data_IF_715018207593
#
_entry.id   IF_715018207593
#
_cell.length_a   1.000
_cell.length_b   1.000
_cell.length_c   1.000
_cell.angle_alpha   90.00
_cell.angle_beta   90.00
_cell.angle_gamma   90.00
#
_symmetry.space_group_name_H-M   'P 1'
#
loop_
_entity.id
_entity.type
_entity.pdbx_description
1 polymer ?
#
# COMPACT_ATOMS: atom_id res chain seq x y z
N UNK A 1 6.50 20.92 9.20
CA UNK A 1 7.32 19.45 9.59
C UNK A 1 7.36 19.30 10.99
N UNK A 2 8.18 19.95 11.62
CA UNK A 2 8.61 20.00 13.27
C UNK A 2 6.44 20.21 13.72
N UNK A 3 6.40 21.64 13.37
CA UNK A 3 5.58 21.90 14.25
C UNK A 3 3.76 21.34 13.89
N UNK A 4 3.85 20.39 12.32
CA UNK A 4 2.59 19.92 12.04
C UNK A 4 2.99 18.06 12.88
N UNK A 5 4.50 17.78 12.86
CA UNK A 5 4.58 16.94 14.28
C UNK A 5 4.20 16.81 15.63
N UNK A 6 4.82 18.00 16.00
CA UNK A 6 3.86 18.65 17.33
C UNK A 6 2.95 18.25 17.51
N UNK A 7 1.99 19.03 16.37
CA UNK A 7 0.25 18.77 16.14
C UNK A 7 -0.28 17.64 16.18
N UNK A 8 0.49 16.54 15.25
CA UNK A 8 0.07 14.80 15.44
C UNK A 8 0.33 14.44 17.52
N UNK A 9 1.63 14.97 17.83
CA UNK A 9 1.59 14.86 19.38
C UNK A 9 1.02 15.07 20.42
N UNK A 10 0.32 16.49 20.05
CA UNK A 10 -0.56 17.19 20.86
C UNK A 10 -2.01 16.14 21.11
N UNK A 11 -2.52 16.06 19.58
CA UNK A 11 -3.77 15.29 19.32
C UNK A 11 -3.51 13.91 19.77
N UNK A 12 -2.52 13.14 19.72
CA UNK A 12 -2.09 11.74 20.44
C UNK A 12 -2.20 12.06 21.75
N UNK A 13 -1.49 12.75 22.31
CA UNK A 13 -1.90 13.26 24.25
C UNK A 13 -2.69 13.33 24.62
N UNK A 14 -3.77 14.25 24.21
CA UNK A 14 -4.88 14.31 24.45
C UNK A 14 -6.23 13.91 24.16
N UNK A 15 -5.81 12.86 23.23
CA UNK A 15 -6.48 11.64 22.55
C UNK A 15 -6.45 10.22 24.21
N UNK A 16 -4.87 10.27 24.35
CA UNK A 16 -4.67 9.71 25.36
C UNK A 16 -5.17 10.04 27.10
N UNK A 17 -4.91 11.18 26.99
CA UNK A 17 -5.40 12.15 28.62
C UNK A 17 -6.91 12.00 28.45
N UNK A 18 -7.50 12.28 27.55
CA UNK A 18 -9.27 11.98 27.33
C UNK A 18 -9.50 10.34 27.57
N UNK A 19 -8.95 9.00 26.98
CA UNK A 19 -8.96 7.74 26.90
C UNK A 19 -9.11 7.41 28.56
N UNK A 20 -7.51 8.31 29.60
CA UNK A 20 -7.70 7.64 30.70
C UNK A 20 -8.49 8.43 31.63
N UNK A 21 -8.99 9.94 31.09
CA UNK A 21 -9.87 10.36 32.56
C UNK A 21 -11.17 10.14 32.14
N UNK A 22 -11.61 9.68 31.09
CA UNK A 22 -12.87 8.97 31.33
C UNK A 22 -12.92 7.71 31.35
N UNK A 23 -11.83 6.84 31.41
CA UNK A 23 -11.72 5.29 31.18
C UNK A 23 -12.47 5.06 30.22
N UNK A 24 -12.37 5.13 29.54
CA UNK A 24 -12.52 4.32 27.65
C UNK A 24 -12.21 3.39 27.53
N UNK A 25 -12.94 2.15 27.17
CA UNK A 25 -12.04 0.96 26.05
C UNK A 25 -11.83 0.98 24.82
N UNK A 26 -11.40 2.25 24.53
CA UNK A 26 -10.82 2.71 23.28
C UNK A 26 -9.49 3.14 23.41
N UNK A 27 -8.52 2.63 22.88
CA UNK A 27 -7.51 3.07 22.78
C UNK A 27 -7.29 4.61 22.77
N UNK A 28 -6.02 5.56 23.12
CA UNK A 28 -6.25 7.05 23.17
C UNK A 28 -5.89 7.26 22.02
N UNK A 29 -4.86 6.67 21.22
CA UNK A 29 -4.36 7.11 19.79
C UNK A 29 -6.02 7.01 18.91
N UNK A 30 -6.71 6.34 18.92
CA UNK A 30 -8.01 6.39 18.06
C UNK A 30 -8.65 7.68 18.19
N UNK A 31 -8.60 8.02 19.86
CA UNK A 31 -9.12 9.12 20.03
C UNK A 31 -8.60 10.40 18.97
N UNK A 32 -6.99 10.50 19.75
CA UNK A 32 -6.02 11.30 19.14
C UNK A 32 -6.61 11.47 17.37
N UNK A 33 -6.67 10.75 16.29
CA UNK A 33 -6.87 10.37 15.66
C UNK A 33 -8.43 11.37 14.96
N UNK A 34 -9.02 10.60 15.45
CA UNK A 34 -10.80 11.03 15.28
C UNK A 34 -11.13 12.92 15.79
N UNK A 35 -10.16 13.13 17.12
CA UNK A 35 -10.02 15.03 16.91
C UNK A 35 -9.40 15.35 15.84
N UNK A 36 -8.12 15.04 15.53
CA UNK A 36 -7.48 15.38 14.79
C UNK A 36 -8.00 15.63 13.52
N UNK A 37 -8.91 14.62 12.89
CA UNK A 37 -10.09 14.26 12.00
C UNK A 37 -11.14 16.12 11.84
N UNK A 38 -11.50 15.75 12.62
CA UNK A 38 -12.69 17.12 12.97
C UNK A 38 -11.76 18.14 12.74
N UNK A 39 -10.56 18.65 13.74
CA UNK A 39 -9.68 19.67 13.08
C UNK A 39 -9.35 19.94 11.70
N UNK A 40 -8.86 19.16 10.88
CA UNK A 40 -8.94 18.69 9.56
C UNK A 40 -9.55 19.35 8.24
N UNK A 41 -11.16 18.87 8.90
CA UNK A 41 -12.24 19.44 8.24
C UNK A 41 -12.88 20.52 8.64
N UNK A 42 -12.13 21.64 10.09
CA UNK A 42 -12.68 22.54 10.06
C UNK A 42 -11.29 23.45 9.22
N UNK A 43 -10.25 23.23 8.78
CA UNK A 43 -9.03 24.00 8.49
C UNK A 43 -8.69 23.19 7.40
N UNK A 44 -8.81 23.77 6.14
CA UNK A 44 -8.05 23.20 4.80
C UNK A 44 -6.57 23.33 5.16
N UNK A 45 -5.79 24.77 5.52
CA UNK A 45 -4.22 25.59 5.48
C UNK A 45 -4.05 23.90 6.66
N UNK A 46 -4.25 23.52 7.55
CA UNK A 46 -4.54 22.12 8.02
C UNK A 46 -3.93 21.16 7.45
N UNK A 47 -4.97 20.77 6.87
CA UNK A 47 -4.30 19.52 5.65
C UNK A 47 -3.53 19.52 5.09
N UNK A 48 -3.26 20.45 4.67
CA UNK A 48 -2.08 20.56 3.30
C UNK A 48 -0.38 20.75 4.10
N UNK A 49 -0.45 21.12 5.08
CA UNK A 49 0.66 20.67 6.24
C UNK A 49 0.76 19.31 7.32
N UNK A 50 -0.67 18.99 7.20
CA UNK A 50 -0.35 17.67 8.18
C UNK A 50 -0.53 16.25 6.55
N UNK A 51 -0.58 17.10 5.31
CA UNK A 51 -0.15 15.45 4.03
C UNK A 51 1.25 15.64 3.99
N UNK A 52 2.41 16.80 3.95
CA UNK A 52 3.45 17.00 3.90
C UNK A 52 4.58 16.15 4.71
N UNK A 53 3.89 15.67 6.13
CA UNK A 53 4.88 15.48 7.43
C UNK A 53 4.02 13.76 7.68
N UNK A 54 2.66 13.66 7.44
CA UNK A 54 2.30 12.06 7.20
C UNK A 54 3.28 11.49 6.28
N UNK A 55 3.21 12.13 4.95
CA UNK A 55 3.95 11.39 3.94
C UNK A 55 5.18 10.75 4.26
N UNK A 56 5.58 12.10 5.10
CA UNK A 56 7.23 11.49 5.86
C UNK A 56 7.72 10.87 7.08
N UNK A 57 6.33 10.44 7.71
CA UNK A 57 6.28 9.59 8.76
C UNK A 57 6.11 8.18 8.17
N UNK A 58 5.09 8.27 6.99
CA UNK A 58 5.05 7.01 6.40
C UNK A 58 6.22 6.60 5.04
N UNK A 59 6.88 7.07 5.01
CA UNK A 59 8.36 6.92 4.16
C UNK A 59 9.76 6.06 5.13
N UNK A 60 9.13 6.73 6.38
CA UNK A 60 9.90 6.34 7.66
C UNK A 60 9.77 5.56 8.76
N UNK A 61 8.02 4.75 8.40
CA UNK A 61 7.20 4.00 9.35
C UNK A 61 8.05 2.84 9.64
N UNK A 62 9.06 2.16 8.76
CA UNK A 62 9.99 1.08 9.55
C UNK A 62 11.06 1.52 10.41
N UNK A 63 11.55 2.77 10.60
CA UNK A 63 11.84 3.11 11.60
C UNK A 63 11.24 3.48 12.65
N UNK A 64 10.11 3.64 12.90
CA UNK A 64 8.97 3.91 13.88
C UNK A 64 8.53 2.48 14.29
N UNK A 65 8.38 1.39 13.55
CA UNK A 65 8.08 0.19 14.06
C UNK A 65 9.21 -0.82 14.27
N UNK A 66 10.18 -0.18 14.49
CA UNK A 66 11.51 -0.95 15.21
C UNK A 66 11.37 -0.81 16.67
N UNK A 67 11.41 0.63 17.25
CA UNK A 67 10.74 0.77 18.61
C UNK A 67 9.72 -0.40 18.80
N UNK A 68 8.57 -0.03 18.58
CA UNK A 68 7.90 -0.74 19.07
C UNK A 68 7.58 -2.06 19.14
N UNK A 69 8.80 -3.16 17.57
CA UNK A 69 8.59 -4.18 17.41
C UNK A 69 9.72 -4.60 19.07
N UNK A 70 10.89 -3.70 19.01
CA UNK A 70 11.70 -4.02 20.45
C UNK A 70 11.27 -4.17 21.67
N UNK A 71 10.30 -3.31 22.21
CA UNK A 71 9.24 -3.18 22.73
C UNK A 71 8.39 -5.13 23.33
N UNK A 72 7.94 -5.26 21.83
CA UNK A 72 7.07 -6.44 22.04
C UNK A 72 8.34 -7.72 22.22
N UNK A 73 9.23 -7.48 22.07
CA UNK A 73 10.65 -8.65 21.60
C UNK A 73 11.08 -8.55 23.30
N UNK A 74 10.88 -7.59 24.37
CA UNK A 74 10.94 -7.10 25.33
C UNK A 74 10.31 -7.93 26.58
N UNK A 75 8.76 -7.46 26.20
CA UNK A 75 7.52 -8.46 26.61
C UNK A 75 7.40 -9.66 26.74
N UNK A 76 8.14 -10.08 25.38
CA UNK A 76 8.00 -11.69 24.98
C UNK A 76 8.92 -12.51 25.61
N UNK A 77 10.00 -11.52 26.57
CA UNK A 77 10.82 -12.83 27.08
C UNK A 77 9.92 -12.92 28.87
N UNK A 78 8.70 -12.43 28.79
CA UNK A 78 7.80 -13.22 29.84
C UNK A 78 6.88 -14.47 29.92
N UNK A 79 6.85 -14.48 28.03
CA UNK A 79 6.21 -15.65 27.58
C UNK A 79 7.18 -16.82 27.09
N UNK A 80 8.18 -16.85 28.29
CA UNK A 80 9.26 -18.13 28.04
C UNK A 80 8.55 -19.36 27.96
N UNK A 81 8.11 -20.20 26.79
CA UNK A 81 7.30 -21.13 26.85
C UNK A 81 5.88 -21.34 26.34
N UNK A 82 5.41 -20.21 25.62
CA UNK A 82 4.38 -20.56 24.95
C UNK A 82 4.32 -20.12 23.18
N UNK A 83 5.45 -19.78 22.78
CA UNK A 83 5.83 -19.09 21.55
C UNK A 83 5.25 -19.73 20.30
N UNK A 84 5.35 -21.28 20.42
CA UNK A 84 4.15 -22.24 19.77
C UNK A 84 2.65 -22.01 19.85
N UNK A 85 2.27 -21.62 20.72
CA UNK A 85 1.04 -21.14 20.68
C UNK A 85 0.46 -20.06 20.80
N UNK A 86 1.20 -19.26 20.84
CA UNK A 86 1.23 -17.60 20.02
C UNK A 86 1.26 -17.60 18.69
N UNK A 87 2.29 -18.75 17.77
CA UNK A 87 2.22 -18.71 16.03
C UNK A 87 1.06 -19.25 15.83
N UNK A 88 0.81 -20.69 16.55
CA UNK A 88 0.02 -21.35 16.14
C UNK A 88 -1.95 -20.34 16.25
N UNK A 89 -2.18 -19.60 17.28
CA UNK A 89 -3.48 -18.35 17.44
C UNK A 89 -2.93 -17.56 16.62
N UNK A 90 -1.57 -17.10 16.19
CA UNK A 90 -1.48 -15.71 14.82
C UNK A 90 -2.11 -16.39 13.83
N UNK A 91 -1.56 -17.57 13.39
CA UNK A 91 -1.70 -18.46 11.98
C UNK A 91 -3.23 -18.72 11.64
N UNK A 92 -3.47 -19.15 12.77
CA UNK A 92 -4.98 -19.50 12.80
C UNK A 92 -6.13 -18.88 13.23
N UNK A 93 -6.02 -17.74 13.86
CA UNK A 93 -7.07 -16.56 13.96
C UNK A 93 -6.94 -15.63 12.31
N UNK A 94 -5.49 -15.07 11.98
CA UNK A 94 -6.14 -14.27 10.39
C UNK A 94 -6.46 -15.56 9.38
N UNK A 95 -5.97 -16.36 9.08
CA UNK A 95 -6.45 -17.61 8.21
C UNK A 95 -8.19 -17.59 8.67
N UNK A 96 -8.29 -17.93 9.65
CA UNK A 96 -10.06 -17.81 10.03
C UNK A 96 -10.26 -16.61 9.88
N UNK A 97 -9.99 -15.38 10.39
CA UNK A 97 -10.36 -13.83 10.18
C UNK A 97 -10.45 -13.66 8.66
N UNK A 98 -9.79 -13.75 7.67
CA UNK A 98 -9.57 -13.76 6.39
C UNK A 98 -10.98 -14.69 6.19
N UNK A 99 -11.02 -15.88 6.13
CA UNK A 99 -12.06 -16.45 5.38
C UNK A 99 -13.82 -16.38 5.60
N UNK A 100 -13.11 -15.88 7.15
CA UNK A 100 -14.83 -15.13 7.59
C UNK A 100 -15.09 -13.99 6.73
N UNK A 101 -14.21 -13.50 6.99
CA UNK A 101 -14.51 -12.21 5.88
C UNK A 101 -14.70 -12.20 4.64
N UNK A 102 -13.85 -13.20 3.77
CA UNK A 102 -14.35 -13.29 2.43
C UNK A 102 -15.81 -14.33 2.67
N UNK A 103 -16.20 -14.94 3.17
CA UNK A 103 -17.58 -15.33 3.13
C UNK A 103 -18.53 -14.38 3.16
N UNK A 104 -18.43 -13.55 3.88
CA UNK A 104 -19.38 -12.71 4.52
C UNK A 104 -19.54 -11.51 3.10
N UNK A 105 -18.28 -11.17 2.52
CA UNK A 105 -18.46 -10.70 1.62
C UNK A 105 -18.87 -10.96 0.31
N UNK A 106 -18.95 -12.96 0.37
CA UNK A 106 -19.57 -13.40 -0.76
C UNK A 106 -20.87 -13.36 -0.50
N UNK A 107 -21.03 -13.88 0.73
CA UNK A 107 -22.60 -13.31 0.70
C UNK A 107 -23.59 -12.27 0.54
N UNK A 108 -22.66 -11.34 0.76
CA UNK A 108 -23.41 -9.56 0.79
C UNK A 108 -23.42 -9.20 -0.97
N UNK A 109 -22.21 -9.68 -1.22
CA UNK A 109 -22.46 -9.51 -3.24
C UNK A 109 -22.82 -10.64 -4.18
N UNK A 110 -23.62 -11.78 -3.47
CA UNK A 110 -24.37 -12.37 -3.79
C UNK A 110 -25.67 -12.11 -4.59
N UNK A 111 -26.38 -10.61 -4.02
CA UNK A 111 -27.44 -10.50 -4.71
C UNK A 111 -26.98 -9.09 -5.65
N UNK A 112 -25.76 -8.89 -5.92
CA UNK A 112 -25.70 -8.55 -7.21
C UNK A 112 -24.72 -8.57 -8.30
N UNK A 113 -25.00 -9.04 -9.62
CA UNK A 113 -24.66 -9.77 -10.51
C UNK A 113 -23.30 -9.20 -10.57
N UNK A 114 -22.35 -10.53 -10.53
CA UNK A 114 -20.81 -9.90 -10.71
C UNK A 114 -20.30 -9.89 -11.75
N UNK A 115 -20.46 -8.93 -12.49
CA UNK A 115 -20.00 -8.26 -13.96
C UNK A 115 -18.36 -9.11 -13.61
N UNK A 116 -17.72 -10.02 -13.93
CA UNK A 116 -16.16 -9.98 -14.14
C UNK A 116 -15.96 -10.58 -12.54
N UNK A 117 -16.00 -11.66 -12.25
CA UNK A 117 -15.32 -12.76 -11.78
C UNK A 117 -13.40 -13.03 -12.61
N UNK A 118 -13.25 -12.20 -11.29
CA UNK A 118 -11.16 -12.83 -11.76
C UNK A 118 -11.23 -14.19 -12.28
N UNK A 119 -11.04 -13.53 -13.50
CA UNK A 119 -10.23 -14.78 -14.61
C UNK A 119 -8.44 -14.39 -13.91
N UNK A 120 -7.60 -15.26 -14.17
CA UNK A 120 -6.36 -15.59 -13.87
C UNK A 120 -5.82 -15.73 -12.54
N UNK A 121 -6.96 -17.26 -12.27
CA UNK A 121 -5.88 -18.14 -11.66
C UNK A 121 -4.98 -18.71 -12.99
N UNK A 122 -3.82 -17.77 -13.28
CA UNK A 122 -2.44 -17.82 -14.17
C UNK A 122 -1.53 -18.46 -13.37
N UNK A 123 -2.08 -20.12 -12.86
CA UNK A 123 -1.59 -20.84 -12.75
C UNK A 123 -2.01 -22.01 -14.47
N UNK A 124 -1.59 -22.51 -15.24
CA UNK A 124 -1.14 -23.27 -16.22
C UNK A 124 -0.36 -23.16 -17.68
N UNK A 125 0.65 -21.83 -17.87
CA UNK A 125 0.41 -21.54 -19.29
C UNK A 125 2.03 -20.71 -19.44
N UNK A 126 2.91 -21.43 -18.91
CA UNK A 126 4.56 -20.46 -18.90
C UNK A 126 5.65 -21.76 -18.63
N UNK A 127 5.39 -23.39 -18.72
CA UNK A 127 6.55 -24.08 -18.34
C UNK A 127 6.22 -24.62 -19.13
N UNK A 128 6.75 -24.56 -20.26
CA UNK A 128 7.00 -25.44 -22.05
C UNK A 128 8.49 -24.68 -22.28
N UNK A 129 10.03 -25.51 -21.34
CA UNK A 129 10.82 -25.63 -22.02
C UNK A 129 10.81 -26.87 -22.93
N UNK A 130 11.72 -26.65 -24.32
CA UNK A 130 12.43 -27.71 -25.02
C UNK A 130 11.48 -28.15 -26.23
N UNK A 131 11.95 -28.24 -27.61
CA UNK A 131 12.58 -28.80 -28.41
C UNK A 131 12.19 -29.01 -29.42
N UNK A 132 12.68 -28.95 -30.67
CA UNK A 132 12.78 -29.38 -32.20
C UNK A 132 11.81 -29.23 -33.10
N UNK A 133 11.78 -28.79 -34.24
CA UNK A 133 13.18 -28.64 -35.28
C UNK A 133 12.32 -27.60 -36.19
N UNK A 134 13.20 -26.74 -36.92
CA UNK A 134 14.21 -27.34 -38.20
C UNK A 134 13.03 -26.71 -39.57
N UNK A 135 13.40 -25.45 -40.01
CA UNK A 135 13.42 -25.30 -41.29
C UNK A 135 14.21 -23.94 -41.69
N UNK A 136 15.10 -23.91 -42.46
CA UNK A 136 16.10 -22.67 -42.58
C UNK A 136 15.87 -22.71 -44.06
N UNK A 137 16.72 -21.69 -45.16
CA UNK A 137 16.07 -20.33 -45.58
C UNK A 137 15.71 -20.64 -47.06
N UNK A 138 14.63 -20.01 -47.92
CA UNK A 138 14.98 -19.56 -48.93
C UNK A 138 14.09 -18.47 -49.63
N UNK A 139 15.50 -17.12 -49.66
CA UNK A 139 15.82 -16.34 -50.66
C UNK A 139 14.88 -16.24 -52.18
N UNK A 140 13.96 -14.85 -51.98
CA UNK A 140 13.34 -14.47 -53.07
C UNK A 140 13.11 -12.73 -53.00
N UNK A 141 14.35 -12.44 -54.02
CA UNK A 141 14.26 -11.11 -54.65
C UNK A 141 13.62 -9.72 -54.42
N UNK A 142 13.48 -8.61 -54.61
CA UNK A 142 15.27 -7.70 -55.20
C UNK A 142 14.56 -6.51 -54.57
N UNK A 143 16.00 -5.78 -54.38
CA UNK A 143 16.06 -4.36 -53.98
C UNK A 143 15.19 -3.26 -54.75
N UNK A 144 15.08 -1.88 -54.58
CA UNK A 144 15.17 -0.70 -55.34
C UNK A 144 15.34 0.05 -53.99
N UNK A 145 16.75 1.05 -54.84
CA UNK A 145 17.14 2.45 -54.17
C UNK A 145 17.07 3.41 -54.97
N UNK A 146 17.21 5.03 -54.33
CA UNK A 146 17.40 5.83 -54.48
C UNK A 146 16.06 6.47 -55.17
N UNK A 147 15.80 7.95 -54.43
CA UNK A 147 15.78 9.34 -54.57
C UNK A 147 15.66 10.31 -53.75
N UNK A 148 15.91 10.95 -53.08
CA UNK A 148 17.12 11.87 -53.52
C UNK A 148 16.36 12.96 -54.35
N UNK A 149 16.30 13.93 -53.61
CA UNK A 149 15.69 15.53 -53.67
C UNK A 149 14.88 16.16 -52.48
N UNK A 150 15.86 17.43 -52.15
CA UNK A 150 16.48 18.35 -52.17
C UNK A 150 15.50 19.35 -52.07
N UNK A 151 15.18 20.39 -50.92
CA UNK A 151 15.10 21.19 -51.82
C UNK A 151 14.99 22.67 -49.92
N UNK A 152 16.24 23.22 -49.61
CA UNK A 152 15.92 24.72 -49.53
C UNK A 152 15.35 25.15 -48.67
N UNK A 153 15.81 25.71 -47.00
CA UNK A 153 16.33 27.07 -47.38
C UNK A 153 15.08 28.17 -47.73
N UNK A 154 15.19 28.44 -46.21
CA UNK A 154 14.27 30.13 -46.10
C UNK A 154 15.05 30.64 -44.58
N UNK A 155 16.23 31.25 -44.16
CA UNK A 155 16.47 32.39 -43.40
C UNK A 155 15.19 33.58 -43.40
N UNK A 156 15.29 34.26 -42.40
CA UNK A 156 15.42 35.87 -42.42
C UNK A 156 14.22 36.18 -42.96
N UNK A 157 13.26 37.31 -41.94
CA UNK A 157 13.75 38.08 -41.22
C UNK A 157 12.72 38.86 -40.48
N UNK A 158 13.17 39.49 -39.30
CA UNK A 158 12.85 40.44 -38.16
C UNK A 158 13.69 41.72 -38.42
N UNK A 159 13.67 42.84 -37.73
CA UNK A 159 12.42 43.37 -37.40
C UNK A 159 11.60 44.55 -38.23
#
# INVERSE_FOLDING_TARGET
>A
MLAAFATLLIFQCLGEGISHALALPVPGPVIGMLLLFIALLASPALMERMEATGNALLSHLSLLFVPAGVGIVAAASSVQGHWLAVLASLILGTTLTLTVTALVLRLLWRDTPTEGAVGDAQSSAGFSSTASSGEAPSASARPTVTKAVGNAVTPTQAP
#
